data_IF_509446925655
#
_entry.id   IF_509446925655
#
_cell.length_a   1.000
_cell.length_b   1.000
_cell.length_c   1.000
_cell.angle_alpha   90.00
_cell.angle_beta   90.00
_cell.angle_gamma   90.00
#
_symmetry.space_group_name_H-M   'P 1'
#
loop_
_entity.id
_entity.type
_entity.pdbx_description
1 polymer ?
#
# COMPACT_ATOMS: atom_id res chain seq x y z
N UNK A 1 -12.97 6.29 -24.22
CA UNK A 1 -13.21 5.17 -24.86
C UNK A 1 -13.58 4.94 -26.00
N UNK A 2 -13.19 6.61 -27.20
CA UNK A 2 -13.41 6.26 -28.38
C UNK A 2 -11.79 5.52 -29.19
N UNK A 3 -11.23 6.21 -28.36
CA UNK A 3 -9.57 5.61 -29.27
C UNK A 3 -9.66 3.99 -29.16
N UNK A 4 -10.58 3.36 -28.44
CA UNK A 4 -10.51 1.82 -28.64
C UNK A 4 -11.40 0.97 -29.55
N UNK A 5 -12.12 1.52 -30.16
CA UNK A 5 -13.24 1.75 -31.51
C UNK A 5 -12.14 2.21 -32.15
N UNK A 6 -11.77 3.29 -32.69
CA UNK A 6 -10.69 3.86 -33.46
C UNK A 6 -9.76 2.88 -34.14
N UNK A 7 -9.18 2.12 -33.01
CA UNK A 7 -8.08 1.01 -33.11
C UNK A 7 -8.61 -0.55 -33.29
N UNK A 8 -9.60 -0.69 -33.14
CA UNK A 8 -10.66 -2.10 -33.71
C UNK A 8 -10.87 -1.65 -34.86
N UNK A 9 -11.62 -0.70 -35.76
CA UNK A 9 -11.76 0.00 -37.14
C UNK A 9 -10.54 -0.40 -38.02
N UNK A 10 -9.33 0.09 -37.34
CA UNK A 10 -8.12 0.14 -38.03
C UNK A 10 -7.44 -1.30 -38.29
N UNK A 11 -7.64 -1.71 -37.37
CA UNK A 11 -7.61 -3.58 -37.41
C UNK A 11 -8.66 -4.49 -38.50
N UNK A 12 -9.71 -3.92 -38.05
CA UNK A 12 -10.80 -4.22 -39.60
C UNK A 12 -10.77 -3.95 -40.77
N UNK A 13 -10.01 -2.93 -40.77
CA UNK A 13 -9.76 -2.03 -42.21
C UNK A 13 -7.95 -2.80 -42.66
N UNK A 14 -7.25 -2.96 -42.01
CA UNK A 14 -6.12 -3.98 -41.89
C UNK A 14 -6.32 -5.41 -42.47
N UNK A 15 -7.19 -6.25 -42.14
CA UNK A 15 -7.77 -7.50 -42.00
C UNK A 15 -8.50 -7.30 -43.44
N UNK A 16 -9.15 -6.51 -43.65
CA UNK A 16 -10.61 -6.49 -44.71
C UNK A 16 -9.30 -5.70 -46.20
N UNK A 17 -8.35 -5.02 -45.82
CA UNK A 17 -7.25 -4.92 -46.70
C UNK A 17 -6.08 -5.77 -47.14
N UNK A 18 -6.39 -6.66 -46.99
CA UNK A 18 -5.87 -8.07 -47.54
C UNK A 18 -5.83 -8.87 -48.59
N UNK A 19 -7.58 -8.31 -48.66
CA UNK A 19 -7.99 -9.28 -49.71
C UNK A 19 -8.08 -8.90 -51.45
N UNK A 20 -7.62 -7.61 -50.90
CA UNK A 20 -8.62 -6.58 -52.66
C UNK A 20 -6.90 -6.11 -53.21
N UNK A 21 -5.56 -6.41 -53.63
CA UNK A 21 -4.79 -5.96 -54.33
C UNK A 21 -3.88 -7.21 -54.87
N UNK A 22 -4.41 -7.93 -55.92
CA UNK A 22 -3.55 -8.53 -57.26
C UNK A 22 -4.57 -9.35 -57.64
N UNK A 23 -5.55 -9.22 -58.56
CA UNK A 23 -6.33 -9.80 -60.09
C UNK A 23 -5.45 -9.02 -61.18
N UNK A 24 -4.41 -9.45 -61.08
CA UNK A 24 -3.60 -8.95 -62.52
C UNK A 24 -3.60 -10.73 -63.39
N UNK A 25 -4.66 -10.66 -64.32
CA UNK A 25 -4.19 -11.44 -65.49
C UNK A 25 -2.85 -10.98 -66.44
N UNK A 26 -2.15 -12.63 -66.36
CA UNK A 26 -0.79 -12.69 -66.64
C UNK A 26 -0.39 -13.67 -67.15
N UNK A 27 -0.83 -14.11 -68.42
CA UNK A 27 0.46 -15.27 -69.06
C UNK A 27 1.61 -15.84 -68.14
N UNK A 28 1.30 -17.01 -68.20
CA UNK A 28 2.71 -18.18 -67.25
C UNK A 28 4.06 -17.98 -68.08
N UNK A 29 4.20 -17.01 -67.96
CA UNK A 29 6.38 -16.18 -67.63
C UNK A 29 6.36 -17.38 -66.73
N UNK A 30 7.08 -18.53 -66.97
CA UNK A 30 7.55 -19.36 -65.87
C UNK A 30 9.07 -18.58 -65.20
N UNK A 31 8.39 -18.17 -63.59
CA UNK A 31 9.53 -17.23 -62.97
C UNK A 31 10.72 -18.37 -63.32
N UNK A 32 11.75 -17.27 -63.48
CA UNK A 32 13.40 -18.11 -63.81
C UNK A 32 14.11 -18.60 -61.84
N UNK A 33 14.73 -19.47 -62.57
CA UNK A 33 14.78 -20.70 -61.26
C UNK A 33 15.97 -19.52 -60.29
N UNK A 34 16.04 -18.44 -60.62
CA UNK A 34 16.95 -17.62 -59.74
C UNK A 34 15.51 -16.76 -58.89
N UNK A 35 14.75 -16.33 -59.31
CA UNK A 35 13.46 -15.70 -58.98
C UNK A 35 13.03 -16.67 -57.95
N UNK A 36 12.67 -17.77 -58.43
CA UNK A 36 12.06 -18.74 -57.25
C UNK A 36 12.85 -18.90 -56.32
N UNK A 37 14.29 -18.89 -56.44
CA UNK A 37 15.17 -19.12 -55.23
C UNK A 37 15.45 -18.29 -54.28
N UNK A 38 15.09 -16.69 -54.85
CA UNK A 38 14.64 -15.58 -54.06
C UNK A 38 13.70 -15.27 -52.98
N UNK A 39 12.37 -15.84 -53.81
CA UNK A 39 11.14 -16.12 -53.19
C UNK A 39 11.29 -17.20 -52.35
N UNK A 40 11.95 -18.21 -52.13
CA UNK A 40 12.24 -19.19 -51.69
C UNK A 40 12.64 -18.88 -50.12
N UNK A 41 13.74 -18.28 -50.64
CA UNK A 41 15.03 -17.25 -49.20
C UNK A 41 14.54 -16.42 -48.24
N UNK A 42 13.51 -15.60 -49.15
CA UNK A 42 12.62 -14.49 -48.50
C UNK A 42 11.66 -15.24 -47.28
N UNK A 43 11.00 -16.17 -48.06
CA UNK A 43 10.32 -16.70 -47.25
C UNK A 43 10.67 -17.73 -46.18
N UNK A 44 11.72 -18.31 -46.67
CA UNK A 44 12.87 -18.70 -45.20
C UNK A 44 13.05 -18.03 -44.19
N UNK A 45 13.74 -16.62 -44.70
CA UNK A 45 14.04 -15.57 -43.95
C UNK A 45 12.65 -15.62 -43.07
N UNK A 46 11.42 -15.17 -43.41
CA UNK A 46 10.44 -14.56 -42.91
C UNK A 46 9.89 -15.98 -41.87
N UNK A 47 9.81 -17.29 -42.24
CA UNK A 47 9.24 -18.15 -41.18
C UNK A 47 10.54 -18.71 -40.18
N UNK A 48 12.13 -17.49 -40.33
CA UNK A 48 13.08 -18.18 -39.37
C UNK A 48 12.28 -16.69 -38.76
N UNK A 49 12.39 -15.06 -38.91
CA UNK A 49 12.25 -14.07 -37.81
C UNK A 49 10.74 -14.49 -37.43
N UNK A 50 9.92 -14.85 -38.11
CA UNK A 50 8.55 -15.63 -37.06
C UNK A 50 8.87 -16.36 -35.85
N UNK A 51 9.91 -17.33 -36.25
CA UNK A 51 9.84 -18.48 -35.19
C UNK A 51 10.84 -17.91 -34.27
N UNK A 52 11.68 -16.91 -34.47
CA UNK A 52 12.22 -16.19 -33.14
C UNK A 52 11.27 -15.44 -32.62
N UNK A 53 10.39 -14.61 -32.98
CA UNK A 53 9.33 -13.90 -32.42
C UNK A 53 8.56 -14.65 -31.69
N UNK A 54 8.07 -15.36 -31.82
CA UNK A 54 7.36 -16.74 -31.63
C UNK A 54 7.72 -17.35 -30.10
N UNK A 55 9.35 -17.10 -30.21
CA UNK A 55 10.02 -17.79 -29.04
C UNK A 55 10.27 -17.13 -28.09
N UNK A 56 10.49 -15.85 -28.86
CA UNK A 56 11.04 -14.72 -28.07
C UNK A 56 9.33 -14.32 -27.37
N UNK A 57 7.95 -14.10 -27.68
CA UNK A 57 6.78 -14.22 -26.82
C UNK A 57 6.94 -14.84 -25.92
N UNK A 58 6.67 -16.25 -26.25
CA UNK A 58 7.33 -17.52 -25.42
C UNK A 58 7.17 -17.02 -23.81
N UNK A 59 8.70 -16.47 -24.04
CA UNK A 59 9.92 -16.64 -23.30
C UNK A 59 9.33 -15.11 -22.49
N UNK A 60 9.01 -14.01 -22.67
CA UNK A 60 8.41 -13.33 -22.42
C UNK A 60 7.28 -13.45 -21.03
N UNK A 61 6.17 -13.83 -22.21
CA UNK A 61 4.99 -14.31 -21.51
C UNK A 61 5.39 -15.51 -20.21
N UNK A 62 6.26 -16.58 -20.47
CA UNK A 62 6.09 -17.26 -19.40
C UNK A 62 7.56 -16.47 -18.34
N UNK A 63 8.13 -15.46 -18.74
CA UNK A 63 8.69 -14.79 -17.16
C UNK A 63 8.12 -13.54 -16.38
N UNK A 64 6.73 -12.72 -17.47
CA UNK A 64 6.00 -12.24 -17.12
C UNK A 64 5.06 -12.96 -15.61
N UNK A 65 4.67 -14.29 -16.60
CA UNK A 65 3.84 -14.89 -15.32
C UNK A 65 4.81 -15.30 -14.51
N UNK A 66 5.77 -15.57 -14.28
CA UNK A 66 6.86 -15.48 -13.09
C UNK A 66 7.22 -14.17 -12.16
N UNK A 67 6.74 -13.15 -13.02
CA UNK A 67 6.83 -11.60 -11.96
C UNK A 67 5.59 -11.92 -10.81
N UNK A 68 6.17 -12.16 -9.41
CA UNK A 68 5.19 -11.21 -8.52
C UNK A 68 5.07 -10.09 -8.49
N UNK A 69 3.33 -9.56 -7.78
CA UNK A 69 2.94 -8.48 -7.84
C UNK A 69 4.39 -8.08 -6.60
N UNK A 70 5.13 -8.61 -6.08
CA UNK A 70 6.49 -7.93 -4.75
C UNK A 70 7.39 -7.62 -5.88
N UNK A 71 7.89 -8.77 -6.65
CA UNK A 71 8.70 -8.74 -7.67
C UNK A 71 8.65 -7.34 -8.69
N UNK A 72 7.48 -7.44 -9.07
CA UNK A 72 6.94 -6.03 -10.25
C UNK A 72 7.44 -5.10 -9.23
N UNK A 73 6.65 -4.38 -7.84
CA UNK A 73 7.41 -2.90 -7.47
C UNK A 73 8.46 -3.27 -6.82
N UNK A 74 9.26 -4.40 -6.62
CA UNK A 74 10.55 -3.90 -6.23
C UNK A 74 11.62 -3.45 -7.46
N UNK A 75 11.15 -4.24 -8.97
CA UNK A 75 11.84 -3.52 -10.52
C UNK A 75 11.39 -2.51 -10.61
N UNK A 76 9.90 -1.71 -10.14
CA UNK A 76 9.57 -0.36 -10.81
C UNK A 76 10.38 0.07 -10.00
N UNK A 77 11.05 0.01 -8.35
CA UNK A 77 11.28 1.22 -7.58
C UNK A 77 12.82 1.04 -8.07
N UNK A 78 13.65 0.00 -9.01
CA UNK A 78 14.54 0.40 -9.57
C UNK A 78 14.79 1.34 -10.63
N UNK A 79 13.58 1.01 -11.61
CA UNK A 79 13.55 1.98 -12.59
C UNK A 79 13.56 3.40 -12.33
N UNK A 80 12.62 3.62 -11.69
CA UNK A 80 12.43 4.90 -10.61
C UNK A 80 13.43 5.61 -10.14
N UNK A 81 14.38 4.60 -9.23
CA UNK A 81 15.62 4.80 -8.91
C UNK A 81 16.69 5.26 -9.85
N UNK A 82 16.61 4.38 -10.71
CA UNK A 82 17.67 4.79 -12.14
C UNK A 82 17.35 5.81 -12.88
N UNK A 83 15.94 6.25 -13.06
CA UNK A 83 15.58 7.37 -13.55
C UNK A 83 15.78 8.39 -13.17
N UNK A 84 15.43 8.52 -11.84
CA UNK A 84 16.59 9.78 -11.04
C UNK A 84 17.80 9.92 -10.59
N UNK A 85 18.84 8.42 -10.78
CA UNK A 85 19.86 8.72 -11.30
C UNK A 85 20.63 9.19 -12.06
N UNK A 86 19.70 9.06 -13.43
CA UNK A 86 20.09 9.18 -14.57
C UNK A 86 19.83 10.88 -14.76
N UNK A 87 18.46 10.90 -14.73
CA UNK A 87 18.30 12.53 -14.24
C UNK A 87 19.18 13.37 -13.45
N UNK A 88 19.23 13.32 -12.73
CA UNK A 88 20.68 13.59 -11.51
C UNK A 88 21.75 13.75 -12.45
N UNK A 89 22.22 13.04 -13.13
CA UNK A 89 23.54 13.16 -13.88
C UNK A 89 23.49 14.04 -15.00
N UNK A 90 22.24 13.37 -16.01
CA UNK A 90 21.93 14.85 -16.83
C UNK A 90 22.09 16.20 -16.62
N UNK A 91 21.77 16.34 -15.22
CA UNK A 91 21.61 17.47 -14.70
C UNK A 91 22.98 18.41 -14.06
N UNK A 92 23.79 17.38 -13.78
CA UNK A 92 25.56 17.61 -13.42
C UNK A 92 26.10 18.11 -14.24
N UNK A 93 25.98 17.34 -15.50
CA UNK A 93 26.05 17.53 -16.66
C UNK A 93 26.15 18.69 -17.36
N UNK A 94 24.81 19.01 -17.08
CA UNK A 94 24.33 20.66 -17.61
C UNK A 94 24.85 22.00 -16.47
N UNK A 95 25.32 21.34 -15.47
CA UNK A 95 25.48 22.34 -14.01
C UNK A 95 24.57 22.78 -13.79
N UNK A 96 23.21 21.93 -13.40
CA UNK A 96 22.01 22.90 -12.96
C UNK A 96 22.10 22.30 -11.55
N UNK A 97 21.62 23.18 -10.57
CA UNK A 97 21.50 22.43 -8.97
C UNK A 97 20.01 21.32 -8.65
N UNK A 98 19.69 20.67 -9.18
CA UNK A 98 18.26 19.87 -9.04
C UNK A 98 17.79 19.62 -7.65
N UNK A 99 18.88 19.82 -6.45
CA UNK A 99 17.88 20.34 -5.43
C UNK A 99 16.89 21.13 -4.98
N UNK A 100 17.80 22.87 -5.64
CA UNK A 100 17.52 23.59 -5.45
C UNK A 100 16.00 23.43 -6.28
N UNK A 101 15.76 22.92 -7.57
CA UNK A 101 15.07 23.30 -8.88
C UNK A 101 13.27 22.20 -7.79
N UNK A 102 13.95 21.40 -7.02
CA UNK A 102 13.17 20.43 -6.12
C UNK A 102 12.49 21.47 -5.15
N UNK A 103 13.54 22.03 -4.52
CA UNK A 103 13.06 23.14 -3.61
C UNK A 103 12.22 23.87 -3.41
N UNK A 104 12.12 24.80 -5.17
CA UNK A 104 11.10 25.50 -5.89
C UNK A 104 9.94 24.67 -5.84
N UNK A 105 9.56 23.88 -5.81
CA UNK A 105 8.30 22.82 -6.04
C UNK A 105 7.71 22.36 -4.71
N UNK A 106 8.25 22.66 -3.46
CA UNK A 106 7.47 22.43 -2.18
C UNK A 106 6.58 23.96 -1.91
N UNK A 107 5.75 23.85 -1.72
CA UNK A 107 4.72 24.60 -1.15
C UNK A 107 5.14 25.03 0.11
N UNK A 108 4.50 25.37 1.04
CA UNK A 108 4.93 26.44 2.38
C UNK A 108 4.35 25.34 3.12
N UNK A 109 2.76 25.34 2.52
CA UNK A 109 1.58 23.88 3.08
C UNK A 109 2.08 22.42 3.37
N UNK A 110 3.01 22.30 2.11
CA UNK A 110 3.65 21.14 2.11
C UNK A 110 4.85 20.81 2.62
N UNK A 111 5.64 21.91 3.03
CA UNK A 111 6.65 22.10 3.84
C UNK A 111 6.10 21.75 4.93
N UNK A 112 4.94 22.48 5.69
CA UNK A 112 4.25 22.50 6.71
C UNK A 112 4.20 21.45 7.64
N UNK A 113 3.16 20.50 6.77
CA UNK A 113 2.95 19.50 6.76
C UNK A 113 3.81 18.42 6.58
N UNK A 114 4.86 18.25 6.43
CA UNK A 114 6.48 18.19 6.24
C UNK A 114 7.00 18.43 7.46
N UNK A 115 6.49 18.99 8.22
CA UNK A 115 7.57 19.47 9.43
C UNK A 115 6.44 18.78 10.30
N UNK A 116 5.30 18.96 10.42
CA UNK A 116 4.48 18.62 11.24
C UNK A 116 4.49 16.75 11.39
N UNK A 117 4.89 16.08 10.64
CA UNK A 117 5.24 15.06 10.28
C UNK A 117 6.30 14.43 10.77
N UNK A 118 7.07 14.93 10.75
CA UNK A 118 8.91 15.05 11.11
C UNK A 118 8.71 15.22 12.38
N UNK A 119 8.37 16.51 13.04
CA UNK A 119 7.92 16.40 14.69
C UNK A 119 7.25 15.57 15.38
N UNK A 120 6.18 14.95 14.24
CA UNK A 120 5.16 14.23 15.03
C UNK A 120 6.36 12.31 15.32
N UNK A 121 6.91 12.33 14.09
CA UNK A 121 7.61 11.05 13.96
C UNK A 121 9.19 10.83 15.51
N UNK A 122 9.47 12.50 15.78
CA UNK A 122 10.72 12.72 16.57
C UNK A 122 10.06 12.53 17.89
N UNK A 123 8.42 12.84 18.22
CA UNK A 123 7.81 12.34 19.33
C UNK A 123 7.91 11.38 19.56
N UNK A 124 7.66 10.05 18.98
CA UNK A 124 7.38 8.97 18.33
C UNK A 124 8.29 7.46 18.70
N UNK A 125 9.61 8.44 18.46
CA UNK A 125 10.67 7.86 18.33
C UNK A 125 11.65 7.59 20.03
N UNK A 126 10.72 7.95 20.77
CA UNK A 126 10.92 8.04 22.31
C UNK A 126 10.47 6.60 22.78
N UNK A 127 11.58 5.72 22.54
CA UNK A 127 11.13 3.90 23.01
C UNK A 127 11.62 3.70 24.90
N UNK A 128 12.23 4.72 24.90
CA UNK A 128 11.95 4.48 26.71
C UNK A 128 10.87 4.42 27.57
N UNK A 129 11.44 3.92 29.14
CA UNK A 129 10.23 3.47 29.90
C UNK A 129 10.10 4.57 31.00
N UNK A 130 8.93 5.36 31.11
CA UNK A 130 9.31 6.48 31.96
C UNK A 130 7.89 5.41 33.16
N UNK A 131 6.65 5.49 32.78
CA UNK A 131 5.35 4.97 33.69
C UNK A 131 4.51 3.97 32.53
N UNK A 132 3.81 3.06 33.16
CA UNK A 132 2.99 2.56 33.06
C UNK A 132 1.57 3.33 32.14
N UNK A 133 1.39 4.44 32.69
CA UNK A 133 0.35 5.36 31.89
C UNK A 133 1.00 5.85 30.86
N UNK A 134 2.00 6.24 30.61
CA UNK A 134 2.59 6.68 29.42
C UNK A 134 2.80 5.74 28.59
N UNK A 135 3.36 4.68 29.05
CA UNK A 135 3.30 3.71 27.72
C UNK A 135 2.00 3.08 27.51
N UNK A 136 1.14 2.98 28.47
CA UNK A 136 -0.80 3.14 28.09
C UNK A 136 -1.47 4.22 26.93
N UNK A 137 -0.75 5.30 27.29
CA UNK A 137 -0.90 6.12 26.50
C UNK A 137 -0.29 6.20 25.17
N UNK A 138 0.55 6.18 24.64
CA UNK A 138 1.48 5.90 23.75
C UNK A 138 0.76 4.78 23.00
N UNK A 139 0.34 3.45 23.53
CA UNK A 139 -0.24 2.37 22.76
C UNK A 139 -1.79 3.02 22.43
N UNK A 140 -2.57 3.48 23.29
CA UNK A 140 -3.99 4.03 22.50
C UNK A 140 -3.75 4.78 21.66
N UNK A 141 -2.76 6.06 21.81
CA UNK A 141 -2.79 6.88 20.57
C UNK A 141 -2.48 6.09 19.18
N UNK A 142 -1.39 5.15 19.24
CA UNK A 142 -1.38 4.16 18.30
C UNK A 142 -2.52 3.69 17.91
N UNK A 143 -3.31 3.32 18.16
CA UNK A 143 -4.32 2.15 18.17
C UNK A 143 -5.47 3.52 17.31
N UNK A 144 -5.35 4.65 17.98
CA UNK A 144 -6.25 5.27 17.25
C UNK A 144 -6.23 6.09 15.90
N UNK A 145 -4.38 5.93 15.79
CA UNK A 145 -4.31 5.97 14.04
C UNK A 145 -4.59 5.16 13.31
N UNK A 146 -4.30 3.59 14.11
CA UNK A 146 -4.76 2.76 13.00
C UNK A 146 -6.51 2.32 12.82
N UNK A 147 -6.99 2.35 14.07
CA UNK A 147 -8.88 2.73 13.39
C UNK A 147 -9.21 3.52 12.56
N UNK A 148 -10.15 2.76 11.31
CA UNK A 148 -10.34 3.33 10.45
C UNK A 148 -11.95 3.30 10.73
N UNK A 149 -13.09 4.46 10.95
CA UNK A 149 -13.83 4.85 11.52
C UNK A 149 -15.11 4.24 9.56
N UNK A 150 -16.24 3.57 9.61
CA UNK A 150 -17.46 3.87 8.93
C UNK A 150 -17.98 4.57 9.02
N UNK A 151 -17.56 5.21 8.01
CA UNK A 151 -18.66 6.85 7.58
C UNK A 151 -19.75 6.60 7.17
N UNK A 152 -19.56 5.41 6.17
CA UNK A 152 -21.10 5.44 6.22
C UNK A 152 -22.36 4.59 6.76
N UNK A 153 -21.96 3.90 7.59
CA UNK A 153 -22.89 3.47 8.47
C UNK A 153 -22.88 4.64 9.88
N UNK A 154 -21.60 5.28 10.09
CA UNK A 154 -22.22 6.78 10.60
C UNK A 154 -23.07 7.32 10.25
N UNK A 155 -23.04 8.10 9.07
CA UNK A 155 -24.22 8.86 8.24
C UNK A 155 -25.39 8.51 8.04
N UNK A 156 -25.60 7.31 7.70
CA UNK A 156 -27.18 6.88 7.79
C UNK A 156 -27.56 6.84 8.87
N UNK A 157 -26.75 6.31 10.04
CA UNK A 157 -27.05 6.90 11.48
C UNK A 157 -27.92 8.29 11.88
N UNK A 158 -27.12 9.38 11.30
CA UNK A 158 -27.17 10.41 11.41
C UNK A 158 -28.20 10.86 10.94
N UNK A 159 -28.13 10.74 9.66
CA UNK A 159 -29.62 11.05 8.58
C UNK A 159 -30.51 10.29 9.51
N UNK A 160 -30.72 9.20 10.17
CA UNK A 160 -32.18 9.63 10.76
C UNK A 160 -32.27 10.10 12.07
N UNK A 161 -31.10 10.49 12.81
CA UNK A 161 -31.16 11.33 13.88
C UNK A 161 -31.43 12.28 13.85
N UNK A 162 -31.42 12.81 12.53
CA UNK A 162 -31.73 14.42 11.72
C UNK A 162 -32.68 14.41 10.79
N UNK A 163 -33.53 13.33 10.60
CA UNK A 163 -34.85 13.21 9.72
C UNK A 163 -34.55 13.68 8.49
N UNK A 164 -33.49 12.93 7.96
CA UNK A 164 -33.17 13.48 6.53
C UNK A 164 -33.74 12.20 5.89
N UNK A 165 -33.89 12.16 4.41
CA UNK A 165 -33.44 10.99 3.59
C UNK A 165 -32.36 9.86 3.74
N UNK A 166 -32.46 8.90 3.49
CA UNK A 166 -31.49 7.83 3.82
C UNK A 166 -30.38 8.25 2.04
N UNK A 167 -29.18 8.19 2.42
CA UNK A 167 -28.40 8.88 1.57
C UNK A 167 -27.89 10.46 1.24
N UNK A 168 -28.95 11.04 2.08
CA UNK A 168 -28.19 12.81 1.94
C UNK A 168 -27.31 13.20 2.20
N UNK A 169 -26.65 12.30 3.61
CA UNK A 169 -25.73 12.42 4.07
C UNK A 169 -23.87 11.80 3.69
N UNK A 170 -24.46 10.65 2.67
CA UNK A 170 -23.39 9.74 2.24
C UNK A 170 -22.87 10.58 0.85
N UNK A 171 -21.27 10.96 1.02
CA UNK A 171 -20.67 11.79 0.21
C UNK A 171 -20.73 11.54 -1.26
N UNK A 172 -21.54 12.47 -1.65
CA UNK A 172 -21.55 12.74 -2.98
C UNK A 172 -20.17 13.33 -3.66
N UNK A 173 -19.42 12.29 -3.90
CA UNK A 173 -17.85 12.70 -4.56
C UNK A 173 -17.91 13.80 -5.81
N UNK A 174 -19.10 13.75 -6.06
CA UNK A 174 -19.56 15.17 -7.23
C UNK A 174 -20.14 15.94 -7.09
N UNK A 175 -20.13 17.24 -7.16
CA UNK A 175 -21.11 18.66 -7.25
C UNK A 175 -22.25 18.55 -7.83
N UNK A 176 -22.87 17.83 -7.52
CA UNK A 176 -24.29 17.97 -7.83
C UNK A 176 -25.39 17.73 -6.47
N UNK A 177 -26.35 18.79 -6.71
CA UNK A 177 -27.42 18.96 -5.47
C UNK A 177 -28.23 17.80 -5.09
N UNK A 178 -28.78 17.35 -3.99
CA UNK A 178 -29.90 16.62 -3.36
C UNK A 178 -31.03 16.17 -3.95
N UNK A 179 -31.41 17.25 -5.34
CA UNK A 179 -32.41 16.98 -6.02
C UNK A 179 -32.74 16.41 -7.04
N UNK A 180 -31.48 15.38 -7.47
CA UNK A 180 -31.35 14.70 -8.68
C UNK A 180 -31.45 13.41 -8.56
N UNK A 181 -31.67 12.60 -7.52
CA UNK A 181 -31.95 11.35 -7.30
C UNK A 181 -33.05 10.79 -7.15
N UNK A 182 -33.59 10.58 -8.41
CA UNK A 182 -35.27 10.42 -8.37
C UNK A 182 -34.50 9.24 -9.56
N UNK A 183 -34.89 7.91 -8.66
CA UNK A 183 -34.67 6.65 -9.78
C UNK A 183 -36.12 5.68 -9.99
N UNK A 184 -36.69 6.15 -11.12
CA UNK A 184 -37.90 5.57 -11.76
C UNK A 184 -38.14 4.04 -11.67
N UNK A 185 -37.10 3.53 -11.64
CA UNK A 185 -36.60 2.09 -11.63
C UNK A 185 -36.68 1.40 -10.52
N UNK A 186 -36.20 2.01 -9.32
CA UNK A 186 -36.09 1.26 -7.72
C UNK A 186 -38.25 1.45 -7.10
N UNK A 187 -38.50 0.22 -7.80
CA UNK A 187 -39.41 0.18 -6.85
C UNK A 187 -40.10 0.18 -6.25
N UNK A 188 -41.07 1.61 -5.45
CA UNK A 188 -41.71 1.73 -4.50
C UNK A 188 -41.25 0.65 -3.21
N UNK A 189 -40.01 0.47 -3.09
CA UNK A 189 -39.93 0.31 -1.47
C UNK A 189 -39.73 2.07 -0.98
N UNK A 190 -41.62 1.92 -0.01
CA UNK A 190 -41.77 3.05 0.82
C UNK A 190 -40.83 4.07 1.56
N UNK A 191 -40.30 4.82 1.10
CA UNK A 191 -39.07 5.43 1.85
C UNK A 191 -39.95 6.45 2.73
N UNK A 192 -40.57 5.70 3.97
CA UNK A 192 -41.24 6.56 5.10
C UNK A 192 -40.23 7.36 5.55
N UNK A 193 -40.22 8.38 5.82
CA UNK A 193 -39.37 9.76 6.23
C UNK A 193 -40.05 8.90 7.39
N UNK A 194 -38.80 9.33 8.57
CA UNK A 194 -38.43 8.67 9.89
C UNK A 194 -40.21 9.60 10.97
N UNK A 195 -40.89 8.81 11.64
CA UNK A 195 -42.11 9.44 12.69
C UNK A 195 -41.04 10.27 12.88
N UNK A 196 -41.42 11.77 13.68
CA UNK A 196 -41.16 12.70 14.67
C UNK A 196 -40.59 12.21 16.08
N UNK A 197 -41.18 11.14 16.41
CA UNK A 197 -40.57 10.08 17.84
C UNK A 197 -39.77 9.45 17.47
N UNK A 198 -39.66 8.71 16.52
CA UNK A 198 -38.88 7.29 15.88
C UNK A 198 -37.44 8.64 15.48
N UNK A 199 -37.28 10.12 15.14
CA UNK A 199 -36.60 10.82 14.73
C UNK A 199 -35.77 11.33 16.46
N UNK A 200 -36.95 11.28 17.06
CA UNK A 200 -36.14 12.03 18.88
C UNK A 200 -35.48 11.18 19.39
N UNK A 201 -35.87 9.96 19.15
CA UNK A 201 -35.14 8.43 19.61
C UNK A 201 -33.98 8.21 19.17
N UNK A 202 -33.96 8.19 17.82
CA UNK A 202 -32.73 8.25 17.09
C UNK A 202 -31.94 9.36 17.11
N UNK A 203 -31.88 10.57 17.76
CA UNK A 203 -31.46 11.62 17.93
C UNK A 203 -30.45 11.50 19.58
N UNK A 204 -31.49 10.97 20.86
CA UNK A 204 -31.35 10.97 21.45
C UNK A 204 -29.95 9.49 21.72
N UNK A 205 -30.25 8.51 21.19
CA UNK A 205 -29.22 7.56 20.84
C UNK A 205 -28.34 8.08 20.63
N UNK A 206 -28.46 8.54 19.24
CA UNK A 206 -26.70 9.33 18.73
C UNK A 206 -26.01 10.73 19.42
N UNK A 207 -26.37 10.89 19.91
CA UNK A 207 -26.09 12.17 20.66
C UNK A 207 -26.91 11.60 21.99
N UNK A 208 -26.10 10.86 23.06
CA UNK A 208 -26.09 10.66 24.22
C UNK A 208 -25.31 11.89 24.71
N UNK A 209 -25.85 12.61 26.10
CA UNK A 209 -25.75 13.04 26.99
C UNK A 209 -25.31 12.32 28.42
N UNK A 210 -24.44 12.85 29.57
CA UNK A 210 -24.12 12.23 31.07
C UNK A 210 -25.28 12.00 31.13
N UNK A 211 -26.68 11.99 30.97
CA UNK A 211 -27.83 12.24 31.74
C UNK A 211 -28.68 10.95 30.86
N UNK A 212 -28.08 10.54 29.56
CA UNK A 212 -29.00 9.64 29.30
C UNK A 212 -29.51 8.48 29.71
N UNK A 213 -30.74 7.87 29.99
CA UNK A 213 -31.26 6.68 30.64
C UNK A 213 -31.49 5.46 29.53
N UNK A 214 -31.01 5.37 28.39
CA UNK A 214 -30.62 4.83 27.64
C UNK A 214 -29.00 3.78 27.98
N UNK A 215 -29.09 3.28 28.36
CA UNK A 215 -27.95 2.40 28.83
C UNK A 215 -27.75 0.81 28.31
N UNK A 216 -27.07 0.26 27.85
CA UNK A 216 -27.05 -1.24 27.57
C UNK A 216 -28.20 -1.62 26.52
N UNK A 217 -28.86 -1.11 25.76
CA UNK A 217 -29.30 -1.18 24.41
C UNK A 217 -28.62 -1.31 23.66
N UNK A 218 -27.01 -1.46 23.24
CA UNK A 218 -26.62 -1.98 21.98
C UNK A 218 -26.37 -3.25 21.67
N UNK A 219 -26.85 -4.08 20.81
CA UNK A 219 -26.80 -5.68 20.36
C UNK A 219 -25.65 -5.15 18.93
N UNK A 220 -24.36 -4.85 19.26
CA UNK A 220 -23.24 -4.94 18.07
C UNK A 220 -23.42 -5.87 17.21
N UNK A 221 -23.52 -5.74 15.66
CA UNK A 221 -23.42 -6.99 15.01
C UNK A 221 -22.19 -7.77 14.92
N UNK A 222 -22.50 -8.82 14.92
CA UNK A 222 -21.59 -9.80 14.77
C UNK A 222 -19.87 -9.58 13.66
N UNK A 223 -20.60 -8.73 12.58
CA UNK A 223 -19.19 -8.49 12.07
C UNK A 223 -18.04 -7.42 13.38
N UNK A 224 -18.84 -6.46 13.76
CA UNK A 224 -18.28 -5.56 14.80
C UNK A 224 -17.29 -5.93 15.97
N UNK A 225 -18.42 -7.61 16.68
CA UNK A 225 -17.42 -7.77 17.60
C UNK A 225 -15.96 -8.67 16.95
N UNK A 226 -15.87 -9.13 16.24
CA UNK A 226 -14.70 -9.79 15.21
C UNK A 226 -13.99 -8.59 15.24
N UNK A 227 -14.09 -7.70 14.15
CA UNK A 227 -13.29 -6.80 13.99
C UNK A 227 -12.43 -6.36 15.79
N UNK A 228 -13.25 -6.40 16.78
CA UNK A 228 -12.55 -6.57 18.13
C UNK A 228 -11.79 -7.38 18.56
N UNK A 229 -12.33 -8.73 18.09
CA UNK A 229 -11.54 -9.84 18.75
C UNK A 229 -9.78 -10.34 17.32
N UNK A 230 -10.18 -9.67 16.82
CA UNK A 230 -9.29 -10.09 15.68
C UNK A 230 -8.39 -8.32 16.29
N UNK A 231 -8.32 -7.23 16.53
CA UNK A 231 -7.81 -6.06 17.00
C UNK A 231 -7.21 -7.15 18.69
N UNK A 232 -7.57 -7.63 19.16
CA UNK A 232 -7.03 -8.06 20.51
C UNK A 232 -6.16 -9.19 20.49
N UNK A 233 -6.59 -10.06 19.72
CA UNK A 233 -5.54 -11.03 18.70
C UNK A 233 -4.25 -10.38 18.18
N UNK A 234 -4.15 -9.35 17.55
CA UNK A 234 -3.21 -8.32 17.24
C UNK A 234 -2.34 -7.83 17.91
N UNK A 235 -2.96 -7.44 19.02
CA UNK A 235 -2.47 -7.22 20.05
C UNK A 235 -1.91 -8.19 21.21
N UNK A 236 -2.42 -9.36 21.57
CA UNK A 236 -1.95 -10.29 21.97
C UNK A 236 -0.26 -10.34 21.47
N UNK A 237 -0.55 -10.85 20.17
CA UNK A 237 0.75 -11.09 19.43
C UNK A 237 1.75 -9.90 19.40
N UNK A 238 1.24 -8.68 19.79
CA UNK A 238 2.34 -7.45 19.76
C UNK A 238 2.94 -7.90 21.56
N UNK A 239 1.98 -8.16 22.06
CA UNK A 239 2.68 -8.09 23.56
C UNK A 239 3.33 -9.69 24.07
N UNK A 240 3.49 -10.53 22.92
CA UNK A 240 4.19 -11.34 22.80
C UNK A 240 5.82 -11.16 22.48
N UNK A 241 5.79 -10.41 21.33
CA UNK A 241 6.79 -10.31 20.44
C UNK A 241 7.43 -9.00 21.12
N UNK A 242 7.07 -8.65 21.98
CA UNK A 242 7.82 -7.40 22.85
C UNK A 242 9.36 -7.29 23.28
N UNK A 243 9.58 -8.70 23.93
CA UNK A 243 10.80 -9.24 24.11
C UNK A 243 11.61 -9.79 23.26
N UNK A 244 12.35 -9.19 22.61
CA UNK A 244 13.01 -10.05 21.44
C UNK A 244 14.21 -10.70 21.88
N UNK A 245 14.56 -11.91 21.72
CA UNK A 245 15.63 -12.82 22.14
C UNK A 245 16.90 -12.12 21.17
N UNK A 246 18.04 -11.54 21.08
CA UNK A 246 18.82 -10.66 20.62
C UNK A 246 19.94 -12.00 20.09
N UNK A 247 20.25 -11.43 18.85
CA UNK A 247 20.75 -13.03 17.84
C UNK A 247 22.49 -13.31 18.30
N UNK A 248 22.99 -11.73 18.63
CA UNK A 248 24.17 -11.97 19.66
C UNK A 248 24.76 -12.48 20.65
N UNK A 249 24.10 -13.30 20.78
CA UNK A 249 24.25 -14.19 22.39
C UNK A 249 24.89 -15.17 22.65
N UNK A 250 25.35 -16.05 21.07
CA UNK A 250 25.71 -17.22 21.27
C UNK A 250 27.47 -17.10 20.87
N UNK A 251 28.03 -16.04 20.13
CA UNK A 251 29.48 -15.70 19.93
C UNK A 251 30.13 -15.39 21.08
N UNK A 252 30.44 -15.43 22.16
CA UNK A 252 31.37 -14.74 23.11
C UNK A 252 31.32 -16.32 23.74
N UNK A 253 32.32 -15.49 24.79
CA UNK A 253 33.24 -16.96 25.86
C UNK A 253 31.88 -16.82 26.92
N UNK A 254 31.79 -18.24 27.19
CA UNK A 254 30.63 -18.53 28.19
C UNK A 254 31.20 -18.64 29.75
N UNK A 255 30.97 -17.11 29.90
CA UNK A 255 30.95 -16.83 31.66
C UNK A 255 29.72 -18.03 32.61
N UNK A 256 28.78 -18.58 31.94
CA UNK A 256 27.40 -19.21 32.64
C UNK A 256 27.71 -20.63 32.77
N UNK A 257 27.22 -21.10 33.81
CA UNK A 257 27.07 -23.05 34.10
C UNK A 257 25.11 -23.40 33.66
N UNK A 258 24.33 -22.40 33.90
CA UNK A 258 23.10 -22.57 33.50
C UNK A 258 22.44 -21.10 33.17
N UNK A 259 21.21 -21.28 32.47
CA UNK A 259 20.57 -20.38 31.83
C UNK A 259 20.18 -19.17 33.21
N UNK A 260 19.91 -19.44 34.30
CA UNK A 260 19.12 -18.48 35.18
C UNK A 260 20.73 -17.83 35.81
N UNK A 261 22.14 -18.27 35.67
CA UNK A 261 23.06 -17.91 36.06
C UNK A 261 23.28 -16.79 34.81
N UNK A 262 23.18 -17.23 33.47
CA UNK A 262 23.34 -16.43 32.18
C UNK A 262 22.72 -15.27 32.33
N UNK A 263 21.49 -15.31 32.53
CA UNK A 263 20.21 -13.91 32.90
C UNK A 263 20.74 -13.18 33.61
N UNK A 264 21.48 -13.99 35.19
CA UNK A 264 22.25 -13.17 36.21
C UNK A 264 23.15 -12.24 35.90
N UNK A 265 24.22 -13.06 35.08
CA UNK A 265 25.49 -12.28 34.68
C UNK A 265 25.06 -11.43 33.59
N UNK A 266 23.87 -11.33 32.67
CA UNK A 266 23.31 -10.11 31.50
C UNK A 266 22.80 -9.11 32.62
N UNK A 267 22.23 -9.41 33.97
CA UNK A 267 21.74 -8.75 34.88
C UNK A 267 22.82 -7.62 35.38
N UNK A 268 24.17 -8.26 35.74
CA UNK A 268 25.03 -7.55 36.18
C UNK A 268 26.00 -6.80 34.94
N UNK A 269 26.05 -7.47 34.28
CA UNK A 269 26.52 -6.49 32.82
C UNK A 269 26.05 -5.34 32.72
N UNK A 270 24.78 -5.43 32.55
CA UNK A 270 24.21 -4.11 32.54
C UNK A 270 24.26 -2.97 33.30
N UNK A 271 24.83 -3.00 34.61
CA UNK A 271 24.61 -1.85 35.58
C UNK A 271 26.81 -1.72 35.84
N UNK A 272 27.61 -2.96 35.89
CA UNK A 272 29.00 -2.90 36.30
C UNK A 272 30.10 -2.77 34.90
N UNK A 273 29.37 -3.31 33.85
CA UNK A 273 30.19 -3.26 32.72
C UNK A 273 31.04 -1.95 32.19
N UNK A 274 29.99 -0.83 32.47
CA UNK A 274 30.26 0.44 32.31
C UNK A 274 31.65 0.68 33.32
N UNK A 275 31.80 0.32 34.49
CA UNK A 275 32.56 0.68 35.71
C UNK A 275 34.26 -0.23 35.56
N UNK A 276 33.66 -1.63 35.35
CA UNK A 276 34.68 -2.91 35.02
C UNK A 276 35.57 -3.25 34.09
N UNK A 277 35.46 -2.31 32.75
CA UNK A 277 35.96 -2.07 31.61
C UNK A 277 37.05 -2.68 31.66
N UNK A 278 38.11 -1.60 32.29
CA UNK A 278 39.98 -1.57 32.66
C UNK A 278 40.01 -3.25 33.15
N UNK A 279 39.47 -3.58 34.38
CA UNK A 279 39.82 -4.50 34.64
C UNK A 279 39.72 -5.98 33.77
N UNK A 280 38.34 -5.83 33.01
CA UNK A 280 38.21 -6.86 31.94
C UNK A 280 38.85 -7.10 30.84
N UNK A 281 39.50 -5.75 30.75
CA UNK A 281 40.57 -5.53 28.95
C UNK A 281 41.98 -5.87 30.22
N UNK A 282 42.63 -5.34 31.15
CA UNK A 282 43.30 -6.13 32.23
C UNK A 282 43.62 -7.86 32.11
N UNK A 283 42.84 -8.80 32.15
CA UNK A 283 42.29 -9.69 32.58
C UNK A 283 42.60 -10.32 31.27
N UNK A 284 41.98 -9.85 29.82
CA UNK A 284 41.85 -10.48 28.40
C UNK A 284 43.42 -9.79 27.96
N UNK A 285 44.36 -9.42 28.47
CA UNK A 285 45.77 -8.60 28.51
C UNK A 285 46.87 -9.15 29.27
N UNK A 286 46.67 -10.60 29.92
CA UNK A 286 46.98 -11.01 30.74
C UNK A 286 47.32 -10.63 32.41
N UNK A 287 46.85 -9.88 32.82
CA UNK A 287 46.95 -9.58 34.67
C UNK A 287 48.72 -8.69 34.57
N UNK A 288 48.84 -7.97 33.51
CA UNK A 288 49.52 -6.76 33.47
C UNK A 288 49.14 -5.38 33.96
N UNK A 289 49.50 -5.17 35.56
CA UNK A 289 49.20 -3.83 35.97
C UNK A 289 50.06 -3.02 35.33
#
# INVERSE_FOLDING_TARGET
MENVSEAAEELVGTLAGTEEADAQTGEGSKMTLEERKARMEQLRQKMRTSALANRKSLIEESTKAKVTARDAARLERQRKLAEVLRQKADAEDRGEDVERQKNWEWTIEENDEWEKKKARKARRADFEFNNDADAARRRYKKDLDLIKPDLDAYNRQKELALGLAPGALAKSGNSSSPLNSFDPGAGSSLQVLPTSEQQRLAAEYLYRDANSLLYADNKPSEEAIDRVISKINQDIDKKSKFSRKRHNEDEGDITYINERNRVFNKKIARYYDKYTAEIRASFERGTAL
#
